data_IF_972424887159
#
_entry.id   IF_972424887159
#
_cell.length_a   1.000
_cell.length_b   1.000
_cell.length_c   1.000
_cell.angle_alpha   90.00
_cell.angle_beta   90.00
_cell.angle_gamma   90.00
#
_symmetry.space_group_name_H-M   'P 1'
#
loop_
_entity.id
_entity.type
_entity.pdbx_description
1 polymer ?
#
# COMPACT_ATOMS: atom_id res chain seq x y z
N UNK A 1 5.46 -13.83 -5.95
CA UNK A 1 3.92 -13.82 -6.37
C UNK A 1 2.47 -13.89 -4.91
N UNK A 2 2.39 -12.54 -4.62
CA UNK A 2 1.66 -12.80 -3.16
C UNK A 2 -0.07 -12.51 -3.66
N UNK A 3 -0.23 -12.57 -5.23
CA UNK A 3 -1.71 -13.12 -5.28
C UNK A 3 -2.32 -13.79 -6.59
N UNK A 4 -3.72 -14.47 -5.41
CA UNK A 4 -3.91 -15.63 -6.21
C UNK A 4 -4.68 -14.77 -7.65
N UNK A 5 -4.62 -15.75 -8.31
CA UNK A 5 -4.78 -15.11 -9.62
C UNK A 5 -6.58 -14.75 -10.01
N UNK A 6 -6.71 -13.52 -9.79
CA UNK A 6 -8.12 -13.55 -10.24
C UNK A 6 -7.86 -12.73 -11.56
N UNK A 7 -8.59 -12.76 -12.37
CA UNK A 7 -8.42 -12.36 -14.09
C UNK A 7 -8.49 -10.71 -14.71
N UNK A 8 -9.06 -9.97 -13.15
CA UNK A 8 -8.26 -8.47 -13.11
C UNK A 8 -6.60 -8.32 -13.04
N UNK A 9 -6.23 -7.27 -13.91
CA UNK A 9 -4.74 -7.11 -13.64
C UNK A 9 -4.86 -5.99 -11.90
N UNK A 10 -3.58 -5.77 -11.63
CA UNK A 10 -3.65 -5.58 -9.97
C UNK A 10 -4.24 -4.31 -9.95
N UNK A 11 -4.94 -3.55 -8.78
CA UNK A 11 -5.84 -2.44 -7.93
C UNK A 11 -4.65 -1.55 -8.17
N UNK A 12 -3.53 -1.82 -7.53
CA UNK A 12 -3.10 -0.39 -7.13
C UNK A 12 -1.24 -1.26 -7.22
N UNK A 13 -0.14 0.05 -7.62
CA UNK A 13 0.77 -0.28 -7.34
C UNK A 13 1.86 0.21 -5.88
N UNK A 14 2.61 0.01 -5.18
CA UNK A 14 3.37 0.38 -4.46
C UNK A 14 5.14 0.79 -4.94
N UNK A 15 5.36 1.73 -4.62
CA UNK A 15 7.03 1.85 -4.75
C UNK A 15 7.17 2.52 -3.55
N UNK A 16 9.25 1.42 -3.37
CA UNK A 16 9.84 2.31 -2.59
C UNK A 16 10.74 2.89 -2.93
N UNK A 17 11.15 3.80 -2.23
CA UNK A 17 12.29 4.59 -2.60
C UNK A 17 13.72 4.01 -1.74
N UNK A 18 13.28 2.85 -1.50
CA UNK A 18 14.23 1.70 -0.67
C UNK A 18 14.73 0.44 -1.98
N UNK A 19 15.40 0.98 -3.13
CA UNK A 19 16.84 -0.14 -3.86
C UNK A 19 15.63 -0.03 -5.47
N UNK A 20 14.59 0.67 -5.64
CA UNK A 20 13.87 1.00 -6.57
C UNK A 20 13.42 -0.63 -6.86
N UNK A 21 12.12 -0.88 -6.05
CA UNK A 21 11.55 -1.92 -5.83
C UNK A 21 9.87 -1.26 -5.55
N UNK A 22 9.14 -2.11 -6.91
CA UNK A 22 7.60 -2.06 -6.73
C UNK A 22 7.00 -3.19 -6.70
N UNK A 23 5.79 -2.84 -5.67
CA UNK A 23 5.17 -4.34 -5.83
C UNK A 23 3.62 -3.80 -5.76
N UNK A 24 3.15 -5.05 -7.13
CA UNK A 24 1.52 -5.14 -7.62
C UNK A 24 0.87 -5.58 -6.67
N UNK A 25 -0.69 -5.26 -6.23
CA UNK A 25 -1.46 -5.89 -4.83
C UNK A 25 -3.06 -5.49 -5.43
N UNK A 26 -3.61 -6.31 -5.09
CA UNK A 26 -5.49 -6.56 -5.02
C UNK A 26 -5.54 -6.15 -3.81
N UNK A 27 -7.18 -5.71 -3.65
CA UNK A 27 -7.92 -4.84 -2.39
C UNK A 27 -7.27 -5.25 -0.92
N UNK A 28 -7.07 -7.06 -1.07
CA UNK A 28 -7.15 -7.76 0.24
C UNK A 28 -5.55 -7.45 0.57
N UNK A 29 -4.51 -6.84 0.22
CA UNK A 29 -3.03 -6.83 0.33
C UNK A 29 -2.88 -5.31 0.51
N UNK A 30 -3.43 -4.49 0.83
CA UNK A 30 -3.39 -2.78 0.80
C UNK A 30 -4.54 -2.52 2.01
N UNK A 31 -4.33 -2.04 3.12
CA UNK A 31 -5.43 -1.13 4.42
C UNK A 31 -4.54 0.10 4.65
N UNK A 32 -5.40 1.21 4.41
CA UNK A 32 -5.08 2.57 4.44
C UNK A 32 -5.95 3.06 5.86
N UNK A 33 -5.35 3.66 6.63
CA UNK A 33 -5.73 4.61 7.30
C UNK A 33 -5.30 5.67 7.55
N UNK A 34 -6.11 7.14 8.32
CA UNK A 34 -5.04 8.38 8.55
C UNK A 34 -4.04 8.14 8.90
N UNK A 35 -3.59 7.24 9.66
CA UNK A 35 -2.31 7.03 10.74
C UNK A 35 -1.20 6.32 10.01
N UNK A 36 -1.37 5.40 9.06
CA UNK A 36 -0.53 4.44 8.45
C UNK A 36 -1.26 3.50 7.70
N UNK A 37 -0.46 2.28 6.99
CA UNK A 37 -0.67 1.59 6.16
C UNK A 37 -0.08 0.12 6.84
N UNK A 38 -1.15 -1.01 6.37
CA UNK A 38 -0.67 -2.58 6.70
C UNK A 38 -0.73 -3.29 4.73
N UNK A 39 0.62 -3.39 4.54
CA UNK A 39 0.94 -3.69 3.04
C UNK A 39 1.39 -5.10 3.22
N UNK A 40 0.87 -6.06 2.29
CA UNK A 40 0.69 -7.32 2.47
C UNK A 40 1.89 -7.75 1.12
N UNK A 41 3.22 -8.08 1.31
CA UNK A 41 4.13 -8.10 0.22
C UNK A 41 5.45 -8.83 0.61
N UNK A 42 5.96 -9.22 -0.35
CA UNK A 42 7.05 -10.23 -0.27
C UNK A 42 8.52 -9.29 0.63
N UNK A 43 8.58 -8.53 0.63
CA UNK A 43 9.75 -7.46 1.54
C UNK A 43 9.54 -7.87 2.63
N UNK A 44 10.53 -7.98 3.31
CA UNK A 44 11.14 -8.16 4.60
C UNK A 44 11.19 -6.88 5.48
N UNK A 45 11.21 -6.22 6.01
CA UNK A 45 11.51 -5.26 6.83
C UNK A 45 12.06 -5.05 7.99
N UNK A 46 13.69 -4.58 8.50
CA UNK A 46 13.50 -4.28 10.00
C UNK A 46 13.02 -3.34 10.50
N UNK A 47 12.33 -3.97 11.79
CA UNK A 47 11.61 -2.42 13.08
C UNK A 47 11.86 -1.08 12.65
N UNK A 48 11.52 -0.28 13.05
CA UNK A 48 12.52 1.36 12.47
C UNK A 48 12.82 1.69 11.31
N UNK A 49 12.50 1.27 10.42
CA UNK A 49 12.88 1.68 8.74
C UNK A 49 12.02 2.50 8.71
N UNK A 50 12.62 3.60 7.94
CA UNK A 50 11.99 4.37 7.61
C UNK A 50 11.97 4.32 5.82
N UNK A 51 10.74 4.40 5.03
CA UNK A 51 10.62 4.59 4.18
C UNK A 51 9.94 5.72 3.45
N UNK A 52 10.27 6.06 2.26
CA UNK A 52 9.99 6.78 1.06
C UNK A 52 8.81 6.39 0.29
N UNK A 53 7.26 5.72 0.30
CA UNK A 53 6.04 5.33 0.06
C UNK A 53 5.49 6.38 -1.31
N UNK A 54 5.60 5.75 -2.72
CA UNK A 54 4.54 6.00 -3.54
C UNK A 54 3.61 5.03 -3.34
N UNK A 55 2.05 5.15 -3.24
CA UNK A 55 1.06 4.49 -3.17
C UNK A 55 0.01 4.87 -4.61
N UNK A 56 0.19 4.39 -5.98
CA UNK A 56 -1.12 4.44 -6.95
C UNK A 56 -1.94 3.50 -7.47
N UNK A 57 -3.19 4.11 -6.54
CA UNK A 57 -4.52 3.49 -7.36
C UNK A 57 -4.52 3.74 -8.76
N UNK A 58 -4.60 2.52 -9.76
CA UNK A 58 -4.78 1.90 -10.92
C UNK A 58 -6.33 2.54 -11.03
N UNK A 59 -6.21 2.90 -12.53
CA UNK A 59 -7.65 3.65 -13.34
C UNK A 59 -8.85 2.53 -13.54
N UNK A 60 -9.94 2.89 -13.15
CA UNK A 60 -10.83 1.52 -13.45
C UNK A 60 -10.93 1.31 -14.65
N UNK A 61 -11.04 2.90 -15.45
CA UNK A 61 -11.13 2.43 -17.27
C UNK A 61 -10.31 3.46 -17.73
N UNK A 62 -9.96 2.78 -18.98
CA UNK A 62 -8.87 3.37 -20.07
C UNK A 62 -8.51 5.05 -19.53
N UNK A 63 -9.88 5.54 -19.68
CA UNK A 63 -9.82 7.67 -19.77
C UNK A 63 -9.38 7.89 -18.80
N UNK A 64 -9.43 7.12 -17.27
CA UNK A 64 -8.80 7.82 -16.36
C UNK A 64 -7.67 7.64 -16.23
N UNK A 65 -6.83 8.51 -14.98
CA UNK A 65 -5.56 8.87 -15.28
C UNK A 65 -5.33 7.97 -13.38
N UNK A 66 -4.45 7.51 -13.60
CA UNK A 66 -3.90 6.91 -11.56
C UNK A 66 -4.13 8.10 -10.82
N UNK A 67 -4.77 7.32 -9.79
CA UNK A 67 -4.68 8.30 -7.98
C UNK A 67 -3.05 7.92 -7.63
N UNK A 68 -1.93 8.88 -7.41
CA UNK A 68 -0.87 8.40 -6.67
C UNK A 68 -0.78 9.74 -5.55
N UNK A 69 -0.48 8.90 -4.31
CA UNK A 69 0.41 9.88 -3.56
C UNK A 69 1.37 9.23 -2.51
N UNK A 70 2.47 10.64 -2.45
CA UNK A 70 3.78 10.46 -2.12
C UNK A 70 4.11 10.87 -0.38
N UNK A 71 3.95 9.30 0.55
CA UNK A 71 4.11 9.93 1.85
C UNK A 71 5.58 9.28 2.49
N UNK A 72 5.82 9.36 3.81
CA UNK A 72 7.10 8.96 4.39
C UNK A 72 6.19 8.74 5.74
N UNK A 73 7.13 6.97 6.01
CA UNK A 73 6.49 5.68 6.70
C UNK A 73 7.38 5.43 7.57
N UNK A 74 7.39 4.72 8.59
CA UNK A 74 7.99 3.98 9.48
C UNK A 74 7.90 2.71 9.91
N UNK A 75 8.21 1.81 9.53
CA UNK A 75 7.70 -0.25 9.78
C UNK A 75 7.55 0.10 11.05
N UNK A 76 6.85 -0.53 11.47
CA UNK A 76 6.34 -0.54 13.46
C UNK A 76 5.86 -1.90 13.24
N UNK A 77 5.82 -3.54 12.55
CA UNK A 77 5.15 -4.46 12.70
C UNK A 77 5.69 -4.97 11.05
N UNK A 78 6.34 -5.89 11.17
CA UNK A 78 6.25 -6.86 9.69
C UNK A 78 6.78 -8.45 10.36
N UNK A 79 5.42 -8.82 10.02
CA UNK A 79 5.60 -10.50 10.26
C UNK A 79 5.24 -11.39 9.26
N UNK A 80 5.64 -12.42 9.20
CA UNK A 80 5.61 -13.89 7.95
C UNK A 80 4.26 -14.05 8.48
N UNK A 81 3.37 -14.14 7.47
CA UNK A 81 2.15 -14.97 7.12
C UNK A 81 1.93 -16.06 7.07
N UNK A 82 1.66 -16.78 7.59
CA UNK A 82 1.70 -18.26 7.39
C UNK A 82 1.08 -18.74 6.40
N UNK A 83 0.80 -18.26 5.33
CA UNK A 83 0.19 -18.85 4.16
C UNK A 83 1.24 -19.69 2.89
N UNK A 84 0.91 -20.83 2.09
CA UNK A 84 1.86 -21.26 1.07
C UNK A 84 2.66 -20.20 0.37
N UNK A 85 2.66 -18.95 0.33
CA UNK A 85 3.93 -17.93 -0.18
C UNK A 85 4.82 -17.29 1.15
N UNK A 86 6.00 -17.13 0.87
CA UNK A 86 6.85 -16.02 1.59
C UNK A 86 6.22 -14.88 1.51
N UNK A 87 5.06 -14.42 2.07
CA UNK A 87 4.49 -12.85 2.39
C UNK A 87 4.70 -12.34 3.69
N UNK A 88 5.13 -11.05 3.90
CA UNK A 88 5.18 -10.11 4.95
C UNK A 88 3.88 -9.19 4.79
N UNK A 89 3.11 -9.71 6.24
CA UNK A 89 2.71 -8.18 6.43
C UNK A 89 3.25 -6.96 7.43
N UNK A 90 3.30 -5.84 6.45
CA UNK A 90 3.92 -4.85 7.54
C UNK A 90 3.17 -4.06 7.80
N UNK A 91 3.16 -3.28 8.46
CA UNK A 91 2.33 -2.22 9.75
C UNK A 91 3.57 -1.23 9.47
N UNK A 92 3.07 0.17 8.63
CA UNK A 92 3.77 1.24 8.38
C UNK A 92 3.15 2.54 9.06
N UNK A 93 3.85 3.02 9.87
CA UNK A 93 3.36 4.90 10.24
C UNK A 93 3.71 5.42 9.87
N UNK A 94 2.73 6.58 9.21
CA UNK A 94 3.47 7.81 8.63
C UNK A 94 4.18 8.81 9.61
N UNK A 95 4.85 9.53 9.43
CA UNK A 95 5.88 10.28 9.93
C UNK A 95 5.24 11.58 9.67
N UNK A 96 5.12 12.31 8.72
CA UNK A 96 4.60 13.95 8.16
C UNK A 96 3.44 13.99 7.82
N UNK A 97 2.10 13.28 7.65
CA UNK A 97 1.34 13.71 6.97
C UNK A 97 0.58 14.90 7.45
N UNK A 98 0.79 15.71 5.79
CA UNK A 98 0.13 17.32 5.87
C UNK A 98 -1.54 16.51 5.54
N UNK A 99 -2.20 17.61 5.72
CA UNK A 99 -3.52 17.72 5.34
C UNK A 99 -3.81 17.47 3.96
N UNK A 100 -3.08 17.85 2.86
CA UNK A 100 -2.80 17.69 1.55
C UNK A 100 -2.69 16.08 1.42
N UNK A 101 -1.56 15.56 2.14
CA UNK A 101 -1.33 14.48 1.62
C UNK A 101 -2.38 13.43 1.96
N UNK A 102 -2.96 13.70 3.82
CA UNK A 102 -4.60 12.93 3.83
C UNK A 102 -5.01 12.71 2.75
N UNK A 103 -5.55 14.40 2.42
CA UNK A 103 -6.57 14.10 1.56
C UNK A 103 -5.86 13.18 0.38
N UNK A 104 -5.01 13.55 -0.57
CA UNK A 104 -4.66 12.25 -1.42
C UNK A 104 -4.46 11.00 -1.03
N UNK A 105 -4.60 10.83 -0.04
CA UNK A 105 -4.53 9.11 0.75
C UNK A 105 -5.90 9.27 0.55
N UNK A 106 -7.22 9.83 1.07
CA UNK A 106 -8.38 9.69 0.85
C UNK A 106 -9.10 9.39 -0.53
N UNK A 107 -8.38 9.83 -1.53
CA UNK A 107 -8.62 9.96 -2.80
C UNK A 107 -8.05 8.72 -3.62
N UNK A 108 -6.73 8.11 -2.31
CA UNK A 108 -6.35 7.05 -2.92
C UNK A 108 -7.21 5.72 -2.46
N UNK A 109 -7.56 5.54 -1.32
CA UNK A 109 -7.92 4.94 -0.87
C UNK A 109 -9.68 4.85 -1.31
N UNK A 110 -10.39 5.50 -1.32
CA UNK A 110 -11.99 5.74 -2.04
C UNK A 110 -11.57 5.27 -3.34
N UNK A 111 -10.67 5.15 -4.66
CA UNK A 111 -10.33 4.41 -6.19
C UNK A 111 -10.26 3.56 -5.55
N UNK A 112 -9.92 2.72 -4.28
CA UNK A 112 -9.27 1.25 -4.27
C UNK A 112 -10.72 1.06 -3.21
N UNK A 113 -11.81 1.42 -3.12
CA UNK A 113 -12.55 0.91 -1.91
C UNK A 113 -12.61 0.46 -0.84
N UNK A 114 -11.37 0.97 -0.39
CA UNK A 114 -10.96 0.55 0.99
C UNK A 114 -11.61 1.53 2.15
N UNK A 115 -13.13 2.18 1.34
CA UNK A 115 -13.12 3.07 2.54
C UNK A 115 -14.67 2.71 3.77
N UNK A 116 -14.72 0.70 2.96
CA UNK A 116 -15.08 0.23 4.08
C UNK A 116 -14.61 -0.45 4.76
N UNK A 117 -13.01 -0.33 5.39
CA UNK A 117 -12.19 -0.66 6.22
C UNK A 117 -12.08 0.10 7.42
N UNK A 118 -12.43 1.28 7.22
CA UNK A 118 -12.65 1.80 8.93
C UNK A 118 -13.89 1.97 9.40
N UNK A 119 -13.38 0.91 10.19
CA UNK A 119 -14.72 0.87 11.19
C UNK A 119 -14.12 1.03 12.83
#
# INVERSE_FOLDING_TARGET
MCSSCDTHGPDFTVYLDYGIDCCFGNHGDLSISERGIVLRSRWHFPLGTQLAIRICAHPVTPEDCPVCEDLTGMVVSCERMEDRYSCFEATILFLDVTLPAQQGLGRVADRLDLASQVS
#
